data_IF_631952843635
#
_entry.id   IF_631952843635
#
_cell.length_a   1.000
_cell.length_b   1.000
_cell.length_c   1.000
_cell.angle_alpha   90.00
_cell.angle_beta   90.00
_cell.angle_gamma   90.00
#
_symmetry.space_group_name_H-M   'P 1'
#
loop_
_entity.id
_entity.type
_entity.pdbx_description
1 polymer ?
#
# COMPACT_ATOMS: atom_id res chain seq x y z
N UNK A 1 13.22 -54.50 -34.10
CA UNK A 1 14.41 -54.75 -34.83
C UNK A 1 15.31 -53.39 -34.53
N UNK A 2 16.59 -53.93 -33.99
CA UNK A 2 17.80 -52.65 -33.99
C UNK A 2 17.24 -51.75 -33.12
N UNK A 3 17.68 -51.19 -31.69
CA UNK A 3 19.29 -51.72 -31.50
C UNK A 3 20.54 -51.01 -32.40
N UNK A 4 21.28 -50.68 -31.20
CA UNK A 4 22.45 -50.27 -31.61
C UNK A 4 22.79 -48.69 -30.05
N UNK A 5 23.57 -48.82 -29.42
CA UNK A 5 24.11 -49.28 -28.57
C UNK A 5 25.92 -48.45 -28.84
N UNK A 6 26.58 -47.84 -28.32
CA UNK A 6 27.66 -47.29 -27.13
C UNK A 6 28.47 -47.73 -28.61
N UNK A 7 30.36 -47.34 -27.67
CA UNK A 7 30.85 -46.76 -27.25
C UNK A 7 32.45 -46.01 -27.61
N UNK A 8 33.16 -45.23 -26.37
CA UNK A 8 34.57 -45.32 -26.54
C UNK A 8 35.19 -43.72 -26.79
N UNK A 9 36.38 -43.53 -26.97
CA UNK A 9 37.06 -44.12 -25.78
C UNK A 9 38.24 -43.11 -25.76
N UNK A 10 38.87 -43.47 -24.45
CA UNK A 10 40.24 -42.66 -23.75
C UNK A 10 41.37 -43.89 -23.84
N UNK A 11 42.71 -43.64 -23.37
CA UNK A 11 43.30 -42.33 -22.62
C UNK A 11 44.76 -42.03 -22.85
N UNK A 12 46.11 -41.53 -22.35
CA UNK A 12 47.23 -42.16 -22.37
C UNK A 12 48.01 -40.93 -23.22
N UNK A 13 49.28 -39.88 -23.15
CA UNK A 13 50.66 -40.36 -21.87
C UNK A 13 51.48 -39.32 -22.10
N UNK A 14 52.29 -38.69 -21.33
CA UNK A 14 53.01 -39.83 -19.86
C UNK A 14 54.29 -38.64 -19.50
N UNK A 15 54.34 -38.70 -17.88
CA UNK A 15 55.67 -39.11 -17.20
C UNK A 15 56.63 -37.72 -16.73
N UNK A 16 57.05 -38.30 -15.70
CA UNK A 16 58.50 -37.72 -15.56
C UNK A 16 58.57 -36.04 -15.03
N UNK A 17 59.50 -35.64 -13.43
CA UNK A 17 59.78 -36.57 -12.65
C UNK A 17 60.90 -35.51 -11.87
N UNK A 18 61.33 -35.45 -10.76
CA UNK A 18 62.36 -35.15 -9.51
C UNK A 18 61.45 -34.25 -8.40
N UNK A 19 61.15 -34.14 -7.28
CA UNK A 19 62.01 -34.75 -6.15
C UNK A 19 63.18 -33.85 -5.98
N UNK A 20 63.15 -33.25 -4.93
CA UNK A 20 64.40 -32.91 -4.12
C UNK A 20 63.36 -32.61 -2.53
N UNK A 21 64.16 -33.17 -1.22
CA UNK A 21 64.13 -32.68 0.01
C UNK A 21 64.88 -32.13 0.87
N UNK A 22 64.88 -31.65 2.06
CA UNK A 22 65.21 -31.45 3.10
C UNK A 22 64.36 -30.53 4.02
N UNK A 23 63.42 -30.83 5.03
CA UNK A 23 63.89 -30.74 6.50
C UNK A 23 64.79 -29.16 6.75
N UNK A 24 64.18 -28.69 7.61
CA UNK A 24 63.57 -29.45 9.09
C UNK A 24 62.59 -27.71 9.78
N UNK A 25 62.02 -28.90 11.10
CA UNK A 25 61.25 -27.60 11.98
C UNK A 25 62.18 -27.69 13.45
N UNK A 26 61.70 -27.33 14.64
CA UNK A 26 60.08 -26.75 15.00
C UNK A 26 60.65 -25.30 15.73
N UNK A 27 59.35 -24.56 16.13
CA UNK A 27 59.15 -24.33 17.75
C UNK A 27 57.64 -23.60 17.28
N UNK A 28 57.42 -23.26 18.32
CA UNK A 28 55.36 -22.55 18.92
C UNK A 28 56.18 -21.04 19.19
N UNK A 29 54.91 -20.53 19.15
CA UNK A 29 53.70 -20.08 19.82
C UNK A 29 52.36 -19.25 19.96
N UNK A 30 51.50 -19.91 20.46
CA UNK A 30 50.25 -18.64 20.54
C UNK A 30 49.91 -17.52 20.15
N UNK A 31 48.34 -17.31 20.04
CA UNK A 31 47.57 -16.61 19.31
C UNK A 31 47.37 -15.36 20.28
N UNK A 32 46.91 -14.41 20.12
CA UNK A 32 45.43 -13.08 20.20
C UNK A 32 46.55 -12.55 21.67
N UNK A 33 46.01 -11.68 21.94
CA UNK A 33 44.92 -10.19 21.55
C UNK A 33 45.27 -8.71 21.23
N UNK A 34 44.54 -7.71 20.87
CA UNK A 34 44.28 -6.32 21.53
C UNK A 34 44.97 -5.22 20.61
N UNK A 35 43.64 -4.18 20.68
CA UNK A 35 43.34 -3.29 20.32
C UNK A 35 43.99 -1.69 19.26
N UNK A 36 43.89 -1.45 18.41
CA UNK A 36 43.42 0.12 17.73
C UNK A 36 44.23 1.06 18.46
N UNK A 37 44.39 2.12 17.48
CA UNK A 37 44.55 3.70 17.79
C UNK A 37 45.79 4.04 17.22
N UNK A 38 45.69 4.75 15.73
CA UNK A 38 46.04 6.12 14.88
C UNK A 38 47.10 6.77 15.06
N UNK A 39 47.86 6.46 13.87
CA UNK A 39 48.00 8.34 13.55
C UNK A 39 48.78 8.34 12.08
N UNK A 40 48.54 9.15 11.32
CA UNK A 40 48.54 9.35 9.85
C UNK A 40 49.98 10.67 9.97
N UNK A 41 50.93 10.99 8.63
CA UNK A 41 50.49 10.64 7.40
C UNK A 41 51.53 10.30 6.58
N UNK A 42 51.43 9.95 5.14
CA UNK A 42 52.27 10.14 4.20
C UNK A 42 52.20 10.23 2.98
N UNK A 43 52.53 11.16 1.87
CA UNK A 43 51.80 11.37 0.41
C UNK A 43 52.48 10.66 -0.25
N UNK A 44 51.81 10.02 -1.37
CA UNK A 44 51.88 9.08 -2.75
C UNK A 44 51.12 9.32 -3.36
N UNK A 45 50.21 10.15 -4.03
CA UNK A 45 49.20 10.15 -4.79
C UNK A 45 48.89 9.14 -6.18
N UNK A 46 48.56 8.05 -5.88
CA UNK A 46 48.33 7.57 -7.22
C UNK A 46 46.65 7.93 -6.90
N UNK A 47 46.52 7.72 -8.49
CA UNK A 47 45.07 8.25 -9.00
C UNK A 47 43.89 7.71 -8.43
N UNK A 48 43.59 8.05 -7.78
CA UNK A 48 42.81 6.95 -6.96
C UNK A 48 41.30 6.36 -7.34
N UNK A 49 41.50 5.11 -7.22
CA UNK A 49 40.18 4.52 -7.42
C UNK A 49 38.94 5.39 -6.33
N UNK A 50 37.67 5.36 -6.82
CA UNK A 50 36.79 6.22 -5.82
C UNK A 50 36.78 5.20 -4.36
N UNK A 51 36.98 5.38 -3.25
CA UNK A 51 36.84 4.59 -2.17
C UNK A 51 34.98 4.67 -1.58
N UNK A 52 34.59 3.73 -1.66
CA UNK A 52 33.11 3.52 -1.82
C UNK A 52 32.53 4.16 -0.34
N UNK A 53 32.34 5.88 -0.16
CA UNK A 53 32.44 6.41 1.12
C UNK A 53 31.10 6.24 1.55
N UNK A 54 31.14 5.03 2.66
CA UNK A 54 29.71 4.78 3.51
C UNK A 54 29.36 5.98 3.64
N UNK A 55 27.65 6.19 3.26
CA UNK A 55 27.19 7.59 4.14
C UNK A 55 26.92 7.66 5.66
N UNK A 56 27.47 8.35 6.22
CA UNK A 56 27.47 8.29 8.04
C UNK A 56 26.17 8.15 8.11
N UNK A 57 25.85 7.14 9.79
CA UNK A 57 24.56 6.74 9.88
C UNK A 57 23.60 7.41 10.20
N UNK A 58 23.64 8.93 10.47
CA UNK A 58 22.18 9.69 10.76
C UNK A 58 22.31 10.18 9.56
N UNK A 59 22.63 10.40 8.49
CA UNK A 59 22.35 10.84 6.90
C UNK A 59 21.32 10.33 6.27
N UNK A 60 20.31 10.95 5.25
CA UNK A 60 19.02 10.51 4.32
C UNK A 60 19.97 8.81 3.38
N UNK A 61 20.94 9.39 3.37
CA UNK A 61 21.31 8.38 2.11
C UNK A 61 21.40 7.33 2.91
N UNK A 62 22.51 7.18 4.16
CA UNK A 62 22.37 5.58 4.84
C UNK A 62 20.67 5.30 5.61
N UNK A 63 19.58 6.01 5.87
CA UNK A 63 18.46 5.80 5.80
C UNK A 63 17.54 5.03 4.16
N UNK A 64 17.77 5.42 3.74
CA UNK A 64 17.71 4.39 1.82
C UNK A 64 18.29 3.66 2.63
N UNK A 65 19.72 3.41 2.15
CA UNK A 65 20.26 1.98 1.88
C UNK A 65 19.61 1.39 3.36
N UNK A 66 18.88 1.75 4.27
CA UNK A 66 19.02 1.00 5.85
C UNK A 66 17.79 -0.07 5.75
N UNK A 67 17.07 0.77 4.40
CA UNK A 67 15.42 -0.16 3.89
C UNK A 67 15.19 -1.17 2.79
N UNK A 68 16.68 -1.03 2.35
CA UNK A 68 16.96 -2.12 1.54
C UNK A 68 17.30 -3.21 1.90
N UNK A 69 17.02 -4.51 1.09
CA UNK A 69 17.54 -6.09 1.70
C UNK A 69 18.81 -6.13 1.46
N UNK A 70 19.73 -6.97 2.30
CA UNK A 70 21.02 -7.34 2.10
C UNK A 70 21.59 -7.24 0.21
N UNK A 71 20.46 -8.34 -0.16
CA UNK A 71 20.64 -7.83 -1.97
C UNK A 71 20.85 -6.84 -2.34
N UNK A 72 19.50 -6.04 -2.11
CA UNK A 72 19.34 -4.76 -2.80
C UNK A 72 20.54 -3.80 -2.99
N UNK A 73 20.92 -3.74 -1.06
CA UNK A 73 21.95 -3.12 -0.95
C UNK A 73 23.32 -3.36 -1.62
N UNK A 74 23.85 -4.55 -1.39
CA UNK A 74 24.85 -5.00 -2.34
C UNK A 74 24.57 -4.96 -3.89
N UNK A 75 23.80 -5.14 -4.33
CA UNK A 75 23.29 -4.63 -5.46
C UNK A 75 23.84 -2.99 -6.05
N UNK A 76 23.45 -2.10 -4.89
CA UNK A 76 23.41 -0.61 -5.03
C UNK A 76 25.11 -0.31 -5.11
N UNK A 77 25.85 -1.38 -4.05
CA UNK A 77 27.54 -0.59 -3.65
C UNK A 77 27.95 -1.24 -5.16
N UNK A 78 27.53 -2.50 -5.85
CA UNK A 78 28.15 -3.15 -6.81
C UNK A 78 28.05 -2.01 -7.98
N UNK A 79 26.94 -1.24 -7.65
CA UNK A 79 26.45 -0.66 -8.99
C UNK A 79 26.96 1.01 -8.60
N UNK A 80 27.34 1.22 -7.70
CA UNK A 80 27.83 2.18 -7.40
C UNK A 80 29.59 2.20 -7.95
N UNK A 81 30.12 0.82 -7.04
CA UNK A 81 31.51 0.66 -7.63
C UNK A 81 32.01 0.60 -9.18
N UNK A 82 31.30 0.02 -9.95
CA UNK A 82 31.01 -0.31 -11.25
C UNK A 82 30.87 0.63 -11.89
N UNK A 83 29.67 1.76 -12.22
CA UNK A 83 30.31 2.69 -12.97
C UNK A 83 30.34 4.40 -12.27
N UNK A 84 31.54 4.06 -11.36
CA UNK A 84 32.00 4.96 -10.78
C UNK A 84 31.14 6.06 -10.17
N UNK A 85 30.12 6.12 -9.48
CA UNK A 85 28.74 6.87 -9.50
C UNK A 85 28.51 7.10 -7.99
N UNK A 86 28.00 8.26 -7.64
CA UNK A 86 27.24 8.31 -6.28
C UNK A 86 26.39 7.17 -5.52
N UNK A 87 26.76 6.85 -4.29
CA UNK A 87 25.24 5.88 -4.07
C UNK A 87 23.97 6.21 -4.28
N UNK A 88 23.48 8.02 -4.08
CA UNK A 88 22.49 7.94 -4.70
C UNK A 88 21.92 7.75 -6.25
N UNK A 89 23.08 8.38 -7.20
CA UNK A 89 22.79 7.86 -8.56
C UNK A 89 22.84 6.17 -8.70
N UNK A 90 23.56 5.36 -7.97
CA UNK A 90 23.13 3.80 -7.97
C UNK A 90 21.89 3.34 -7.48
N UNK A 91 21.21 4.23 -6.44
CA UNK A 91 20.02 3.60 -5.96
C UNK A 91 19.03 3.80 -6.99
N UNK A 92 18.83 5.35 -7.78
CA UNK A 92 18.00 5.39 -8.59
C UNK A 92 18.34 3.85 -9.81
N UNK A 93 19.59 3.90 -10.40
CA UNK A 93 19.91 3.14 -11.27
C UNK A 93 19.37 1.93 -10.82
N UNK A 94 19.22 1.15 -9.53
CA UNK A 94 18.58 0.01 -9.02
C UNK A 94 17.22 0.30 -8.90
N UNK A 95 16.51 1.25 -8.98
CA UNK A 95 15.19 1.80 -8.41
C UNK A 95 14.85 1.80 -10.24
N UNK A 96 15.32 2.09 -10.87
CA UNK A 96 15.09 2.01 -12.47
C UNK A 96 15.35 1.09 -13.39
N UNK A 97 16.08 0.03 -12.97
CA UNK A 97 15.99 -1.39 -13.24
C UNK A 97 15.39 -2.14 -12.88
N UNK A 98 14.54 -2.18 -11.57
CA UNK A 98 13.47 -2.86 -10.80
C UNK A 98 12.54 -2.40 -11.51
N UNK A 99 12.33 -1.04 -12.17
CA UNK A 99 10.77 -0.58 -12.68
C UNK A 99 10.91 -0.97 -14.07
N UNK A 100 11.32 -1.20 -14.65
CA UNK A 100 11.98 -2.23 -16.19
C UNK A 100 11.34 -3.46 -15.72
N UNK A 101 12.00 -4.36 -14.90
CA UNK A 101 11.88 -5.62 -14.27
C UNK A 101 10.25 -5.99 -13.95
N UNK A 102 9.82 -5.08 -13.58
CA UNK A 102 8.34 -4.70 -13.03
C UNK A 102 7.69 -4.90 -14.44
N UNK A 103 7.95 -3.58 -14.98
CA UNK A 103 7.17 -3.54 -16.11
C UNK A 103 7.08 -4.67 -17.23
N UNK A 104 7.98 -5.37 -17.14
CA UNK A 104 8.09 -6.57 -18.50
C UNK A 104 7.75 -8.15 -17.50
N UNK A 105 7.75 -7.74 -16.49
CA UNK A 105 7.29 -9.02 -15.41
C UNK A 105 5.71 -9.08 -15.18
N UNK A 106 5.01 -9.76 -14.33
CA UNK A 106 3.86 -10.07 -13.84
C UNK A 106 2.94 -8.71 -13.67
N UNK A 107 3.34 -7.82 -13.26
CA UNK A 107 2.40 -6.28 -12.47
C UNK A 107 2.76 -6.44 -11.04
N UNK A 108 1.90 -5.71 -10.45
CA UNK A 108 2.11 -5.92 -9.06
C UNK A 108 0.91 -6.53 -8.42
N UNK A 109 1.70 -7.01 -7.27
CA UNK A 109 0.62 -8.66 -6.66
C UNK A 109 -1.07 -7.15 -6.29
N UNK A 110 -1.90 -8.11 -6.68
CA UNK A 110 -3.58 -7.34 -6.57
C UNK A 110 -4.52 -7.67 -5.34
N UNK A 111 -4.50 -6.85 -4.24
CA UNK A 111 -4.59 -6.74 -3.12
C UNK A 111 -6.01 -6.60 -3.29
N UNK A 112 -7.04 -7.05 -3.91
CA UNK A 112 -8.36 -6.49 -4.03
C UNK A 112 -9.49 -6.82 -2.94
N UNK A 113 -9.47 -7.30 -2.09
CA UNK A 113 -9.97 -6.98 -0.98
C UNK A 113 -10.73 -5.86 -1.11
N UNK A 114 -11.79 -5.66 -1.00
CA UNK A 114 -12.46 -4.30 -0.73
C UNK A 114 -12.35 -3.36 0.06
N UNK A 115 -12.35 -2.28 0.32
CA UNK A 115 -11.85 -0.69 1.09
C UNK A 115 -12.79 -1.31 2.62
N UNK A 116 -12.24 -1.38 3.64
CA UNK A 116 -12.68 -1.27 4.91
C UNK A 116 -12.85 -2.67 5.15
N UNK A 117 -12.70 -3.61 4.64
CA UNK A 117 -12.59 -4.90 5.39
C UNK A 117 -11.29 -5.63 5.77
N UNK A 118 -10.60 -5.09 5.71
CA UNK A 118 -8.46 -4.97 6.51
C UNK A 118 -7.24 -4.69 5.68
N UNK A 119 -7.69 -3.55 4.20
CA UNK A 119 -6.30 -3.68 3.41
C UNK A 119 -5.39 -2.62 4.28
N UNK A 120 -5.51 -1.93 5.18
CA UNK A 120 -4.51 -1.31 5.83
C UNK A 120 -3.23 -2.28 6.64
N UNK A 121 -4.38 -3.51 6.99
CA UNK A 121 -3.13 -4.26 7.74
C UNK A 121 -2.47 -5.13 7.01
N UNK A 122 -3.18 -5.69 5.69
CA UNK A 122 -2.63 -6.08 4.44
C UNK A 122 -1.32 -5.43 4.04
N UNK A 123 -1.54 -3.63 3.71
CA UNK A 123 -0.39 -3.27 3.12
C UNK A 123 0.65 -2.72 4.59
N UNK A 124 0.63 -3.04 5.73
CA UNK A 124 1.64 -3.35 6.52
C UNK A 124 2.31 -4.63 6.75
N UNK A 125 1.33 -5.55 6.61
CA UNK A 125 2.10 -6.78 6.03
C UNK A 125 2.70 -7.48 5.31
N UNK A 126 2.55 -6.93 4.26
CA UNK A 126 3.61 -7.00 2.74
C UNK A 126 4.73 -6.83 2.82
N UNK A 127 5.52 -5.50 3.44
CA UNK A 127 6.43 -5.27 3.55
C UNK A 127 7.83 -5.97 4.38
N UNK A 128 6.89 -6.83 5.41
CA UNK A 128 7.77 -7.71 6.16
C UNK A 128 7.85 -8.81 5.43
N UNK A 129 7.05 -9.03 4.05
CA UNK A 129 7.75 -10.68 3.36
C UNK A 129 8.27 -9.90 2.18
N UNK A 130 9.65 -8.60 2.36
CA UNK A 130 9.88 -7.71 1.42
C UNK A 130 8.79 -7.56 0.40
N UNK A 131 7.82 -7.43 0.59
CA UNK A 131 6.54 -6.88 -0.92
C UNK A 131 7.09 -5.03 -0.26
N UNK A 132 8.09 -4.47 -0.67
CA UNK A 132 7.94 -3.07 0.04
C UNK A 132 7.33 -2.15 -0.18
N UNK A 133 7.27 -1.64 -2.10
CA UNK A 133 6.40 -0.96 -2.40
C UNK A 133 4.83 -1.16 -2.68
N UNK A 134 4.31 -1.14 -1.69
CA UNK A 134 2.81 -1.19 -1.19
C UNK A 134 2.03 0.00 -1.67
N UNK A 135 1.13 0.06 -2.68
CA UNK A 135 0.53 1.76 -3.05
C UNK A 135 -0.96 1.01 -2.09
N UNK A 136 -1.32 2.30 -1.07
CA UNK A 136 -2.41 2.27 -0.59
C UNK A 136 -3.48 3.36 -0.93
N UNK A 137 -4.52 3.53 -0.58
CA UNK A 137 -5.51 4.48 -0.97
C UNK A 137 -5.21 6.07 -0.34
N UNK A 138 -5.32 5.48 0.91
CA UNK A 138 -5.25 6.22 2.18
C UNK A 138 -3.77 7.04 2.45
N UNK A 139 -2.55 6.47 2.02
CA UNK A 139 -1.27 6.71 1.89
C UNK A 139 -0.83 8.05 0.57
N UNK A 140 -1.37 7.74 -0.50
CA UNK A 140 -1.26 8.68 -1.27
C UNK A 140 -2.61 9.66 -1.64
N UNK A 141 -3.42 10.05 -0.95
CA UNK A 141 -4.58 11.08 -1.06
C UNK A 141 -4.23 12.45 -1.93
N UNK A 142 -2.94 13.01 -1.22
CA UNK A 142 -2.80 14.16 -1.64
C UNK A 142 -1.90 14.50 -3.44
N UNK A 143 -1.85 13.22 -3.95
CA UNK A 143 -1.61 12.47 -5.34
C UNK A 143 -1.97 13.53 -6.53
N UNK A 144 -2.17 14.52 -6.73
CA UNK A 144 -3.10 15.06 -8.30
C UNK A 144 -3.13 13.92 -9.58
N UNK A 145 -1.70 13.38 -9.38
CA UNK A 145 -1.37 12.05 -10.50
C UNK A 145 -2.63 11.27 -10.66
N UNK A 146 -2.22 10.37 -9.87
CA UNK A 146 -2.93 9.39 -9.10
C UNK A 146 -4.72 9.43 -9.46
N UNK A 147 -5.01 10.82 -9.03
CA UNK A 147 -6.61 10.87 -9.02
C UNK A 147 -7.09 11.38 -10.46
N UNK A 148 -5.92 12.12 -11.31
CA UNK A 148 -6.24 11.76 -12.84
C UNK A 148 -6.42 10.58 -13.51
N UNK A 149 -5.49 9.86 -13.20
CA UNK A 149 -5.33 8.69 -13.44
C UNK A 149 -6.64 7.73 -13.63
N UNK A 150 -7.11 7.26 -12.39
CA UNK A 150 -8.05 6.80 -11.48
C UNK A 150 -9.73 7.40 -12.24
N UNK A 151 -9.42 9.15 -12.50
CA UNK A 151 -10.73 9.75 -13.15
C UNK A 151 -10.83 8.86 -14.34
N UNK A 152 -10.07 8.73 -15.20
CA UNK A 152 -9.85 8.24 -16.53
C UNK A 152 -10.42 6.62 -16.35
N UNK A 153 -9.51 5.92 -15.25
CA UNK A 153 -9.72 4.72 -15.15
C UNK A 153 -11.15 4.13 -14.94
N UNK A 154 -11.66 5.19 -14.43
CA UNK A 154 -13.36 5.29 -13.86
C UNK A 154 -14.53 5.03 -14.95
N UNK A 155 -14.02 6.05 -16.36
CA UNK A 155 -14.19 5.93 -17.63
C UNK A 155 -14.56 5.01 -18.03
N UNK A 156 -13.44 4.24 -18.25
CA UNK A 156 -12.97 3.26 -18.76
C UNK A 156 -13.62 1.84 -18.43
N UNK A 157 -13.53 1.58 -16.90
CA UNK A 157 -14.12 0.67 -16.34
C UNK A 157 -15.71 0.51 -16.19
N UNK A 158 -16.73 1.57 -15.80
CA UNK A 158 -18.42 1.08 -15.60
C UNK A 158 -19.03 2.10 -16.33
N UNK A 159 -19.82 0.99 -17.03
CA UNK A 159 -20.64 1.56 -17.85
C UNK A 159 -22.09 2.36 -17.64
N UNK A 160 -22.22 2.17 -16.70
CA UNK A 160 -23.22 3.32 -15.72
C UNK A 160 -23.04 4.83 -15.52
N UNK A 161 -21.62 4.97 -15.98
CA UNK A 161 -21.11 6.22 -16.32
C UNK A 161 -21.50 7.06 -17.24
N UNK A 162 -22.20 8.26 -17.17
CA UNK A 162 -22.05 9.34 -18.47
C UNK A 162 -21.32 9.35 -19.67
N UNK A 163 -20.48 9.08 -18.70
CA UNK A 163 -18.59 9.30 -19.26
C UNK A 163 -17.61 7.93 -19.59
N UNK A 164 -18.70 7.09 -19.85
CA UNK A 164 -18.05 5.90 -19.76
C UNK A 164 -17.47 5.36 -21.13
N UNK A 165 -16.20 5.33 -21.73
CA UNK A 165 -15.70 5.42 -22.98
C UNK A 165 -15.68 4.03 -23.68
N UNK A 166 -16.04 2.77 -23.46
CA UNK A 166 -16.10 1.29 -23.77
C UNK A 166 -15.14 0.63 -23.86
N UNK A 167 -13.96 1.62 -23.91
CA UNK A 167 -12.37 1.25 -24.13
C UNK A 167 -12.11 0.77 -22.93
N UNK A 168 -11.30 -0.88 -22.76
CA UNK A 168 -10.40 -1.03 -21.82
C UNK A 168 -9.36 0.03 -20.91
N UNK A 169 -9.50 -0.10 -19.83
CA UNK A 169 -7.78 0.87 -19.38
C UNK A 169 -6.65 -0.36 -19.63
N UNK A 170 -6.13 0.05 -20.45
CA UNK A 170 -4.51 -0.59 -20.70
C UNK A 170 -3.39 -0.28 -19.29
N UNK A 171 -2.99 -2.04 -19.50
CA UNK A 171 -1.76 -2.38 -18.90
C UNK A 171 -0.63 -0.32 -18.38
N UNK A 172 -0.31 -0.38 -19.88
CA UNK A 172 0.68 0.99 -20.19
C UNK A 172 -0.28 1.91 -19.08
N UNK A 173 -1.08 2.19 -19.24
CA UNK A 173 -2.51 3.21 -18.43
C UNK A 173 -2.19 3.04 -17.00
N UNK A 174 -2.62 1.80 -16.46
CA UNK A 174 -2.66 1.37 -15.01
C UNK A 174 -1.08 1.58 -14.71
N UNK A 175 0.59 1.30 -15.43
CA UNK A 175 1.24 1.18 -14.91
C UNK A 175 2.00 2.89 -15.38
N UNK A 176 1.52 4.22 -15.59
CA UNK A 176 1.25 5.53 -15.20
C UNK A 176 0.89 5.34 -13.93
N UNK A 177 0.71 4.68 -13.14
CA UNK A 177 0.41 4.69 -11.49
C UNK A 177 1.14 3.47 -10.68
N UNK A 178 0.81 2.10 -11.08
CA UNK A 178 1.59 0.92 -10.88
C UNK A 178 2.45 0.31 -10.95
N UNK A 179 3.50 0.99 -11.95
CA UNK A 179 5.11 0.44 -12.45
C UNK A 179 5.66 0.70 -11.21
N UNK A 180 5.90 1.42 -10.87
CA UNK A 180 6.59 2.08 -9.39
C UNK A 180 6.35 0.99 -8.25
N UNK A 181 5.27 -0.04 -8.29
CA UNK A 181 4.82 -0.33 -6.87
C UNK A 181 5.15 -2.16 -6.75
N UNK A 182 5.24 -2.76 -6.05
CA UNK A 182 5.25 -4.39 -5.82
C UNK A 182 3.82 -4.60 -5.75
N UNK A 183 3.61 -3.78 -5.07
CA UNK A 183 1.45 -4.48 -4.61
C UNK A 183 0.98 -3.24 -4.65
N UNK A 184 -0.82 -3.64 -5.06
CA UNK A 184 -1.77 -2.74 -5.03
C UNK A 184 -3.17 -2.86 -4.23
N UNK A 185 -3.33 -1.96 -3.27
CA UNK A 185 -4.25 -2.63 -2.34
C UNK A 185 -5.77 -0.87 -2.43
N UNK A 186 -6.39 -1.49 -1.02
CA UNK A 186 -7.56 -0.32 -1.00
C UNK A 186 -8.49 0.01 -2.39
N UNK A 187 -8.30 1.08 -2.71
CA UNK A 187 -8.78 1.77 -4.06
C UNK A 187 -8.58 0.92 -5.53
N UNK A 188 -7.59 -0.10 -5.51
CA UNK A 188 -7.76 -1.28 -6.38
C UNK A 188 -8.76 -2.20 -6.24
N UNK A 189 -9.56 -2.15 -5.44
CA UNK A 189 -10.69 -2.94 -5.49
C UNK A 189 -11.77 -3.04 -5.85
N UNK A 190 -12.12 -1.06 -6.20
CA UNK A 190 -12.94 -1.12 -7.28
C UNK A 190 -12.67 -1.36 -8.16
N UNK A 191 -11.60 -1.76 -9.31
CA UNK A 191 -11.32 -1.59 -10.32
C UNK A 191 -10.73 -3.49 -10.90
N UNK A 192 -11.46 -3.89 -9.91
CA UNK A 192 -10.60 -5.93 -10.00
C UNK A 192 -10.75 -6.12 -11.17
N UNK A 193 -12.07 -5.83 -12.22
CA UNK A 193 -12.73 -6.48 -13.48
C UNK A 193 -11.21 -5.89 -14.29
N UNK A 194 -10.93 -4.88 -14.10
CA UNK A 194 -9.84 -4.03 -15.38
C UNK A 194 -8.52 -4.62 -14.45
N UNK A 195 -8.03 -4.75 -13.60
CA UNK A 195 -6.65 -4.70 -12.96
C UNK A 195 -6.57 -6.36 -13.51
N UNK A 196 -7.36 -7.35 -13.04
CA UNK A 196 -7.16 -8.47 -13.71
C UNK A 196 -7.30 -8.76 -15.05
N UNK A 197 -8.03 -7.71 -16.01
CA UNK A 197 -7.57 -8.35 -17.40
C UNK A 197 -6.20 -7.62 -17.60
N UNK A 198 -5.37 -6.13 -17.13
CA UNK A 198 -4.68 -5.88 -17.35
C UNK A 198 -3.22 -6.60 -17.00
N UNK A 199 -3.09 -7.30 -16.03
CA UNK A 199 -1.82 -8.37 -15.30
C UNK A 199 -2.49 -9.44 -15.31
N UNK A 200 -2.86 -10.29 -16.17
CA UNK A 200 -3.52 -11.78 -16.40
C UNK A 200 -2.46 -12.39 -15.76
N UNK A 201 -1.32 -12.47 -15.38
CA UNK A 201 -0.01 -13.23 -14.13
C UNK A 201 0.07 -12.75 -13.06
N UNK A 202 -0.57 -11.25 -13.06
CA UNK A 202 -0.32 -11.11 -11.43
C UNK A 202 -1.33 -12.29 -10.19
N UNK A 203 -0.35 -12.47 -9.19
CA UNK A 203 -0.77 -13.09 -7.79
C UNK A 203 -2.14 -12.01 -7.50
N UNK A 204 -3.55 -12.50 -6.91
CA UNK A 204 -4.50 -11.55 -6.50
C UNK A 204 -4.58 -12.31 -4.81
N UNK A 205 -4.63 -11.27 -4.14
CA UNK A 205 -4.60 -11.69 -3.01
C UNK A 205 -6.56 -11.03 -2.30
N UNK A 206 -7.56 -11.70 -1.89
CA UNK A 206 -8.53 -11.29 -0.96
C UNK A 206 -8.72 -11.78 -0.11
N UNK A 207 -9.77 -11.09 1.02
CA UNK A 207 -9.92 -11.37 2.51
C UNK A 207 -11.52 -10.39 2.47
N UNK A 208 -12.28 -11.41 2.72
CA UNK A 208 -13.50 -11.02 2.78
C UNK A 208 -14.31 -10.88 4.13
N UNK A 209 -15.03 -9.78 4.47
CA UNK A 209 -15.59 -9.35 5.58
C UNK A 209 -16.90 -9.91 5.88
N UNK A 210 -17.62 -10.30 7.17
CA UNK A 210 -19.25 -9.88 7.68
C UNK A 210 -19.69 -8.88 6.84
N UNK A 211 -20.70 -9.23 5.96
CA UNK A 211 -21.18 -7.79 4.73
C UNK A 211 -22.12 -6.55 5.51
N UNK A 212 -22.93 -7.34 6.64
CA UNK A 212 -23.26 -5.65 7.22
C UNK A 212 -22.28 -5.18 8.12
N UNK A 213 -21.32 -6.28 8.87
CA UNK A 213 -20.17 -5.17 9.50
C UNK A 213 -19.39 -4.68 8.55
N UNK A 214 -19.20 -4.78 7.45
CA UNK A 214 -18.21 -3.91 6.06
C UNK A 214 -19.26 -2.64 5.67
N UNK A 215 -20.42 -3.04 5.48
CA UNK A 215 -21.81 -2.13 4.92
C UNK A 215 -21.55 -1.02 6.10
N UNK A 216 -22.02 -1.11 6.89
CA UNK A 216 -21.90 -0.27 8.22
C UNK A 216 -20.37 0.22 8.47
N UNK A 217 -19.40 -0.37 8.03
CA UNK A 217 -18.34 0.17 7.92
C UNK A 217 -17.76 1.30 6.53
N UNK A 218 -18.46 1.32 5.85
CA UNK A 218 -18.30 1.84 4.54
C UNK A 218 -19.05 3.17 4.22
N UNK A 219 -19.89 3.14 5.15
CA UNK A 219 -20.79 4.28 5.63
C UNK A 219 -20.06 5.67 5.19
N UNK A 220 -18.81 5.94 5.68
CA UNK A 220 -18.09 6.82 5.71
C UNK A 220 -17.75 7.08 4.31
N UNK A 221 -17.58 6.41 3.36
CA UNK A 221 -16.90 6.86 2.04
C UNK A 221 -17.73 6.91 1.05
N UNK A 222 -19.15 6.10 1.32
CA UNK A 222 -20.40 6.57 0.15
C UNK A 222 -21.17 7.48 1.13
N UNK A 223 -21.76 7.52 2.00
CA UNK A 223 -22.77 8.58 2.52
C UNK A 223 -22.48 10.03 2.53
N UNK A 224 -21.54 10.17 1.95
CA UNK A 224 -21.19 11.93 1.90
C UNK A 224 -21.60 11.98 0.14
N UNK A 225 -21.96 11.04 -0.84
CA UNK A 225 -22.55 11.14 -1.79
C UNK A 225 -24.00 11.36 -2.12
N UNK A 226 -24.93 10.76 -0.67
CA UNK A 226 -26.20 10.97 -0.48
C UNK A 226 -26.49 12.42 -0.08
N UNK A 227 -25.84 13.49 0.94
CA UNK A 227 -25.98 14.32 1.16
C UNK A 227 -25.97 15.33 0.11
N UNK A 228 -27.13 16.29 -0.27
CA UNK A 228 -27.18 17.03 -1.02
C UNK A 228 -25.50 18.17 -1.05
N UNK A 229 -25.61 19.05 0.02
CA UNK A 229 -24.48 19.50 -0.04
C UNK A 229 -23.21 19.67 0.26
N UNK A 230 -22.85 18.34 0.72
CA UNK A 230 -21.73 17.81 0.34
C UNK A 230 -21.46 17.45 -0.95
N UNK A 231 -22.09 16.89 -1.53
CA UNK A 231 -21.99 16.21 -2.94
C UNK A 231 -21.83 17.06 -3.58
N UNK A 232 -22.69 18.50 -3.91
CA UNK A 232 -22.43 19.38 -4.34
C UNK A 232 -21.31 20.31 -4.50
N UNK A 233 -20.48 20.34 -2.89
CA UNK A 233 -19.02 20.76 -2.98
C UNK A 233 -17.99 20.23 -3.53
N UNK A 234 -18.22 18.97 -3.05
CA UNK A 234 -17.12 18.11 -4.17
C UNK A 234 -17.42 18.28 -5.59
N UNK A 235 -18.85 17.98 -6.21
CA UNK A 235 -19.03 18.08 -7.46
C UNK A 235 -18.49 19.76 -8.13
N UNK A 236 -18.74 20.59 -7.58
CA UNK A 236 -18.63 22.44 -8.22
C UNK A 236 -17.27 22.53 -7.46
N UNK A 237 -16.72 22.41 -6.12
CA UNK A 237 -15.64 23.41 -5.28
C UNK A 237 -14.76 22.46 -5.59
N UNK A 238 -14.52 21.29 -5.10
CA UNK A 238 -13.05 20.73 -5.12
C UNK A 238 -12.56 20.85 -7.17
N UNK A 239 -12.86 20.54 -8.01
CA UNK A 239 -12.00 21.28 -8.86
C UNK A 239 -11.48 22.37 -9.21
N UNK A 240 -12.26 23.20 -8.64
CA UNK A 240 -11.21 24.61 -8.23
C UNK A 240 -9.92 24.54 -7.88
N UNK A 241 -9.62 23.58 -7.14
CA UNK A 241 -8.48 23.33 -6.62
C UNK A 241 -7.43 22.47 -7.80
N UNK A 242 -7.65 22.52 -8.92
CA UNK A 242 -7.37 21.87 -10.06
C UNK A 242 -7.29 19.79 -9.81
N UNK A 243 -7.68 19.73 -8.41
CA UNK A 243 -7.75 17.95 -7.79
C UNK A 243 -8.67 17.51 -8.44
N UNK A 244 -8.48 16.09 -9.10
CA UNK A 244 -9.56 15.27 -9.88
C UNK A 244 -10.46 14.17 -8.73
N UNK A 245 -9.50 14.92 -7.16
CA UNK A 245 -10.28 13.16 -6.19
C UNK A 245 -11.64 13.38 -5.74
N UNK A 246 -12.57 14.72 -5.83
CA UNK A 246 -13.44 14.70 -5.63
C UNK A 246 -14.51 14.13 -6.82
N UNK A 247 -14.04 13.85 -7.89
CA UNK A 247 -14.40 13.55 -9.61
C UNK A 247 -14.23 11.66 -9.41
N UNK A 248 -13.16 11.36 -9.53
CA UNK A 248 -12.46 10.16 -9.50
C UNK A 248 -13.51 9.32 -7.93
N UNK A 249 -13.21 10.02 -6.69
CA UNK A 249 -14.16 9.04 -5.86
C UNK A 249 -15.79 9.11 -6.34
N UNK A 250 -16.52 9.71 -6.42
CA UNK A 250 -17.85 9.75 -7.24
C UNK A 250 -17.97 9.03 -8.12
N UNK A 251 -17.19 8.79 -9.48
CA UNK A 251 -17.36 7.71 -10.66
C UNK A 251 -17.39 6.47 -10.47
N UNK A 252 -16.28 6.13 -8.99
CA UNK A 252 -15.65 5.09 -8.68
C UNK A 252 -16.80 4.37 -7.75
N UNK A 253 -17.69 5.20 -7.01
CA UNK A 253 -18.29 4.83 -5.59
C UNK A 253 -19.46 4.69 -6.65
N UNK A 254 -20.04 5.47 -7.61
CA UNK A 254 -21.34 5.28 -8.52
C UNK A 254 -21.01 4.32 -9.15
N UNK A 255 -19.87 3.79 -10.02
CA UNK A 255 -19.70 2.61 -11.23
C UNK A 255 -19.60 1.77 -10.63
N UNK A 256 -18.78 1.43 -9.69
CA UNK A 256 -18.73 -0.23 -9.01
C UNK A 256 -19.83 -0.64 -7.96
N UNK A 257 -20.71 0.58 -7.95
CA UNK A 257 -22.30 0.10 -6.86
C UNK A 257 -23.13 -0.12 -8.05
N UNK A 258 -22.92 -0.06 -9.61
CA UNK A 258 -23.82 0.47 -10.35
C UNK A 258 -25.58 0.73 -10.35
N UNK A 259 -24.79 1.88 -9.26
CA UNK A 259 -25.83 3.31 -9.12
C UNK A 259 -26.50 4.53 -10.17
N UNK A 260 -27.86 4.35 -10.55
CA UNK A 260 -28.05 5.56 -11.45
C UNK A 260 -28.17 6.69 -11.01
N UNK A 261 -29.00 7.06 -9.85
CA UNK A 261 -28.74 7.98 -8.70
C UNK A 261 -27.59 7.74 -7.51
N UNK A 262 -27.06 9.10 -7.24
CA UNK A 262 -26.32 9.69 -5.93
C UNK A 262 -26.45 9.32 -4.70
N UNK A 263 -27.61 9.11 -4.47
CA UNK A 263 -28.53 8.45 -3.23
C UNK A 263 -28.13 6.75 -2.92
N UNK A 264 -28.31 6.34 -3.84
CA UNK A 264 -28.29 4.96 -4.11
C UNK A 264 -27.21 4.14 -4.01
N UNK A 265 -26.30 4.86 -3.84
CA UNK A 265 -24.62 4.00 -3.77
C UNK A 265 -24.32 3.57 -2.45
N UNK A 266 -24.61 3.66 -1.16
CA UNK A 266 -24.72 3.31 -0.21
C UNK A 266 -25.76 1.82 0.01
N UNK A 267 -26.96 2.07 -0.67
CA UNK A 267 -27.97 1.18 -0.51
C UNK A 267 -27.21 -0.36 -1.08
N UNK A 268 -26.89 -0.09 -2.78
CA UNK A 268 -26.77 -0.77 -3.35
C UNK A 268 -25.06 -1.56 -3.00
N UNK A 269 -24.54 -0.82 -2.03
CA UNK A 269 -22.94 -1.57 -2.03
C UNK A 269 -23.06 -2.89 -1.94
N UNK A 270 -23.77 -3.57 -0.86
CA UNK A 270 -24.20 -5.15 -0.30
C UNK A 270 -24.26 -5.75 -1.98
N UNK A 271 -24.98 -5.77 -2.61
CA UNK A 271 -25.15 -6.43 -4.31
C UNK A 271 -23.69 -6.63 -4.85
N UNK A 272 -23.02 -5.17 -4.96
CA UNK A 272 -21.86 -4.42 -5.43
C UNK A 272 -20.94 -5.66 -4.81
N UNK A 273 -21.23 -5.69 -3.28
CA UNK A 273 -19.98 -5.99 -2.57
C UNK A 273 -19.89 -8.15 -2.55
N UNK A 274 -21.40 -8.24 -2.73
CA UNK A 274 -21.16 -9.88 -3.41
C UNK A 274 -20.82 -10.49 -4.32
N UNK A 275 -21.16 -9.41 -5.69
CA UNK A 275 -21.05 -9.89 -7.01
C UNK A 275 -19.27 -9.69 -7.08
N UNK A 276 -18.71 -8.26 -6.36
CA UNK A 276 -17.89 -8.32 -6.79
C UNK A 276 -16.34 -9.90 -5.81
N UNK A 277 -17.10 -10.38 -4.87
CA UNK A 277 -16.29 -11.18 -4.46
C UNK A 277 -16.30 -12.37 -4.73
N UNK A 278 -17.57 -12.86 -5.52
CA UNK A 278 -17.74 -13.57 -6.63
C UNK A 278 -17.31 -13.96 -7.85
N UNK A 279 -17.10 -12.53 -8.41
CA UNK A 279 -16.53 -12.21 -9.74
C UNK A 279 -14.98 -12.87 -9.74
N UNK A 280 -14.42 -12.42 -8.42
CA UNK A 280 -12.63 -12.87 -8.20
C UNK A 280 -12.94 -14.34 -8.35
N UNK A 281 -13.70 -14.56 -7.44
CA UNK A 281 -13.46 -16.36 -7.25
C UNK A 281 -13.74 -17.20 -8.67
N UNK A 282 -14.84 -16.46 -9.32
CA UNK A 282 -14.82 -17.10 -10.47
C UNK A 282 -13.94 -17.45 -11.83
N UNK A 283 -13.45 -15.86 -11.63
CA UNK A 283 -12.54 -15.30 -13.04
C UNK A 283 -10.78 -15.26 -12.58
N UNK A 284 -10.58 -15.83 -11.34
CA UNK A 284 -9.01 -15.71 -11.30
C UNK A 284 -8.47 -17.13 -10.95
N UNK A 285 -7.47 -17.93 -12.08
CA UNK A 285 -7.15 -19.15 -11.84
C UNK A 285 -6.66 -19.55 -10.13
N UNK A 286 -7.42 -20.52 -9.45
CA UNK A 286 -6.84 -20.79 -7.74
C UNK A 286 -4.89 -20.73 -7.35
N UNK A 287 -4.29 -20.94 -8.41
CA UNK A 287 -2.75 -20.83 -8.33
C UNK A 287 -2.47 -19.55 -8.43
N UNK A 288 -3.46 -18.57 -8.99
CA UNK A 288 -2.83 -16.86 -9.04
C UNK A 288 -4.05 -16.52 -7.97
N UNK A 289 -4.79 -16.65 -7.10
CA UNK A 289 -5.70 -16.50 -6.43
C UNK A 289 -5.38 -17.24 -4.67
N UNK A 290 -5.30 -16.65 -3.91
CA UNK A 290 -5.42 -16.22 -2.20
C UNK A 290 -6.43 -15.38 -1.69
N UNK A 291 -7.53 -16.35 -1.54
CA UNK A 291 -8.64 -16.22 -0.47
C UNK A 291 -8.13 -16.43 1.13
N UNK A 292 -7.61 -15.36 1.38
CA UNK A 292 -7.12 -15.28 3.28
C UNK A 292 -7.71 -15.27 4.01
N UNK A 293 -7.86 -15.53 5.20
CA UNK A 293 -8.79 -15.36 6.44
C UNK A 293 -7.44 -14.29 7.18
N UNK A 294 -7.53 -13.05 7.62
CA UNK A 294 -6.61 -12.22 8.77
C UNK A 294 -6.72 -13.13 10.26
N UNK A 295 -7.25 -14.24 10.58
CA UNK A 295 -7.12 -15.38 11.71
C UNK A 295 -5.93 -16.29 11.03
N UNK A 296 -5.69 -16.79 10.54
CA UNK A 296 -4.58 -17.21 9.53
C UNK A 296 -3.10 -16.68 9.82
N UNK A 297 -3.23 -15.22 9.96
CA UNK A 297 -1.74 -14.83 10.27
C UNK A 297 -0.70 -15.06 9.14
N UNK A 298 0.31 -15.50 9.28
CA UNK A 298 1.72 -15.22 7.69
C UNK A 298 1.32 -16.60 7.51
N UNK A 299 0.77 -17.67 7.73
CA UNK A 299 1.48 -18.65 6.92
C UNK A 299 0.93 -18.88 5.70
N UNK A 300 -0.45 -18.77 5.19
CA UNK A 300 -1.02 -18.88 3.55
C UNK A 300 -0.40 -17.88 3.30
N UNK A 301 -0.13 -16.31 3.63
CA UNK A 301 0.12 -15.33 2.79
C UNK A 301 1.78 -15.39 2.68
N UNK A 302 3.07 -15.98 3.36
CA UNK A 302 4.22 -16.07 2.89
C UNK A 302 4.12 -17.28 2.29
N UNK A 303 3.78 -18.63 2.34
CA UNK A 303 3.49 -19.80 1.68
C UNK A 303 3.12 -19.21 0.27
N UNK A 304 1.97 -18.46 -0.15
CA UNK A 304 1.74 -18.09 -1.27
C UNK A 304 2.42 -16.99 -1.95
N UNK A 305 3.16 -16.33 -1.17
CA UNK A 305 4.13 -15.72 -1.69
C UNK A 305 5.21 -16.24 -2.11
N UNK A 306 5.76 -17.65 -1.46
CA UNK A 306 7.05 -18.17 -1.51
C UNK A 306 8.49 -17.94 -0.64
N UNK A 307 7.73 -17.44 0.67
CA UNK A 307 9.02 -16.87 0.83
C UNK A 307 8.75 -17.24 2.71
N UNK A 308 9.26 -17.63 3.56
CA UNK A 308 9.08 -17.90 5.25
C UNK A 308 8.82 -16.75 5.74
N UNK A 309 7.73 -16.92 6.79
CA UNK A 309 6.97 -16.35 7.86
C UNK A 309 7.79 -15.70 8.56
N UNK A 310 7.72 -14.11 8.86
CA UNK A 310 8.40 -13.23 10.11
C UNK A 310 8.33 -14.17 11.54
N UNK A 311 8.90 -14.05 12.11
CA UNK A 311 8.84 -14.70 13.63
C UNK A 311 8.41 -13.33 14.44
N UNK A 312 7.44 -12.42 13.92
CA UNK A 312 6.52 -11.53 14.55
C UNK A 312 5.48 -11.85 14.80
N UNK A 313 4.64 -10.81 14.91
CA UNK A 313 2.95 -10.68 15.46
C UNK A 313 2.14 -10.31 14.04
N UNK A 314 1.60 -10.73 13.02
CA UNK A 314 0.27 -10.53 12.27
C UNK A 314 -0.12 -8.87 12.31
N UNK A 315 -0.20 -7.84 11.37
CA UNK A 315 -0.30 -6.32 11.84
C UNK A 315 -1.76 -6.72 12.06
N UNK A 316 -2.32 -6.31 12.57
CA UNK A 316 -3.57 -5.94 12.88
C UNK A 316 -4.10 -4.49 13.19
N UNK A 317 -4.56 -3.72 12.02
CA UNK A 317 -4.71 -1.96 12.18
C UNK A 317 -6.26 -1.61 12.45
N UNK A 318 -7.00 -2.14 13.23
CA UNK A 318 -8.37 -1.69 13.37
C UNK A 318 -8.64 -0.13 13.71
N UNK A 319 -8.33 0.69 13.05
CA UNK A 319 -8.87 2.26 13.20
C UNK A 319 -9.13 2.57 12.58
N UNK A 320 -10.58 3.27 12.72
CA UNK A 320 -11.64 3.96 11.73
C UNK A 320 -11.27 5.48 12.01
N UNK A 321 -10.43 6.22 13.00
CA UNK A 321 -9.82 6.97 13.46
C UNK A 321 -9.32 7.85 12.43
N UNK A 322 -8.40 6.80 11.87
CA UNK A 322 -6.87 7.50 11.20
C UNK A 322 -7.60 7.76 9.95
N UNK A 323 -8.69 7.10 9.13
CA UNK A 323 -9.11 7.47 7.90
C UNK A 323 -10.04 8.42 7.81
N UNK A 324 -10.37 8.73 8.96
CA UNK A 324 -11.26 10.49 8.83
C UNK A 324 -10.45 11.74 9.23
N UNK A 325 -9.26 11.00 10.09
CA UNK A 325 -8.37 12.36 10.18
C UNK A 325 -7.89 12.05 8.93
N UNK A 326 -7.28 11.50 8.06
CA UNK A 326 -6.47 11.83 6.82
C UNK A 326 -7.36 12.23 5.98
N UNK A 327 -8.79 11.90 5.55
CA UNK A 327 -9.90 12.77 5.19
C UNK A 327 -10.05 13.99 5.61
N UNK A 328 -10.04 14.12 6.86
CA UNK A 328 -9.93 15.92 7.02
C UNK A 328 -8.50 16.72 6.82
N UNK A 329 -7.78 16.24 6.52
CA UNK A 329 -6.20 16.46 6.44
C UNK A 329 -6.30 16.98 4.65
N UNK A 330 -6.85 15.78 3.74
CA UNK A 330 -6.96 16.50 2.54
C UNK A 330 -7.92 17.10 1.99
N UNK A 331 -8.94 17.27 2.82
CA UNK A 331 -10.06 18.34 2.71
C UNK A 331 -9.27 19.95 3.30
N UNK A 332 -8.88 20.03 3.87
CA UNK A 332 -7.93 21.11 4.73
C UNK A 332 -6.70 21.54 3.63
N UNK A 333 -6.79 20.83 2.89
CA UNK A 333 -5.41 20.61 2.13
C UNK A 333 -6.14 20.93 0.55
N UNK A 334 -7.00 20.61 0.07
CA UNK A 334 -7.79 21.05 -1.01
C UNK A 334 -8.20 22.31 -0.78
N UNK A 335 -8.78 22.83 0.60
CA UNK A 335 -9.25 24.42 1.15
C UNK A 335 -7.91 25.65 0.51
N UNK A 336 -6.75 25.02 1.40
CA UNK A 336 -6.10 25.66 1.31
C UNK A 336 -5.62 26.21 -0.03
N UNK A 337 -5.59 24.92 -1.01
CA UNK A 337 -5.15 25.52 -2.28
C UNK A 337 -5.85 25.72 -2.69
N UNK A 338 -7.74 26.29 -2.57
CA UNK A 338 -8.55 26.83 -3.48
C UNK A 338 -8.34 28.23 -3.00
N UNK A 339 -8.31 28.74 -1.49
CA UNK A 339 -8.13 29.84 -0.72
C UNK A 339 -6.47 31.04 -1.00
N UNK A 340 -5.45 29.93 -1.72
CA UNK A 340 -4.29 30.44 -1.81
C UNK A 340 -4.21 30.58 -3.64
N UNK A 341 -5.67 30.01 -4.26
CA UNK A 341 -5.54 30.14 -5.79
C UNK A 341 -5.33 31.80 -6.07
N UNK A 342 -4.12 32.13 -6.91
CA UNK A 342 -4.50 33.56 -6.81
C UNK A 342 -5.57 33.89 -8.00
N UNK A 343 -6.02 35.24 -7.22
CA UNK A 343 -7.97 35.69 -7.70
C UNK A 343 -7.29 36.86 -8.84
N UNK A 344 -7.87 37.34 -9.91
CA UNK A 344 -7.48 38.33 -10.96
C UNK A 344 -7.28 39.49 -9.96
N UNK A 345 -5.69 40.09 -10.62
CA UNK A 345 -5.36 41.05 -10.42
C UNK A 345 -6.13 42.29 -9.44
N UNK A 346 -7.47 42.06 -9.20
CA UNK A 346 -8.15 43.21 -8.51
C UNK A 346 -8.58 43.09 -7.39
N UNK A 347 -8.47 41.67 -7.00
CA UNK A 347 -8.25 41.20 -5.60
C UNK A 347 -7.11 40.78 -4.33
N UNK A 348 -6.45 40.79 -5.01
CA UNK A 348 -5.06 40.54 -4.84
C UNK A 348 -5.26 40.86 -3.32
N UNK A 349 -5.60 41.35 -2.26
CA UNK A 349 -5.75 41.75 -0.86
C UNK A 349 -6.19 41.08 -0.24
N UNK A 350 -7.18 40.01 -1.05
CA UNK A 350 -8.00 39.23 0.05
C UNK A 350 -7.33 37.74 0.00
N UNK A 351 -6.35 37.56 -0.43
CA UNK A 351 -5.70 36.13 0.11
C UNK A 351 -5.96 36.03 1.66
N UNK A 352 -6.87 35.04 2.06
CA UNK A 352 -7.17 35.09 3.28
C UNK A 352 -5.21 34.55 4.27
N UNK A 353 -5.12 34.75 5.53
CA UNK A 353 -4.12 34.41 6.12
C UNK A 353 -4.66 33.17 6.23
N UNK A 354 -3.53 32.22 6.72
CA UNK A 354 -4.00 30.93 7.46
C UNK A 354 -4.67 30.72 8.61
N UNK A 355 -4.65 31.85 9.55
CA UNK A 355 -6.27 31.31 10.34
C UNK A 355 -7.39 31.60 10.58
N UNK A 356 -7.38 32.55 9.04
CA UNK A 356 -8.82 32.71 8.92
C UNK A 356 -9.17 31.56 7.40
N UNK A 357 -8.07 31.22 7.07
CA UNK A 357 -8.35 30.01 6.39
C UNK A 357 -8.83 28.46 7.35
N UNK A 358 -7.91 28.48 8.26
CA UNK A 358 -8.21 27.22 9.35
C UNK A 358 -9.45 27.54 9.79
N UNK A 359 -9.86 28.81 10.17
CA UNK A 359 -11.32 29.17 10.96
C UNK A 359 -12.27 28.78 10.00
N UNK A 360 -12.14 29.22 8.96
CA UNK A 360 -13.76 28.53 7.69
C UNK A 360 -13.57 27.25 7.22
N UNK A 361 -12.43 26.58 7.26
CA UNK A 361 -12.61 24.99 7.13
C UNK A 361 -12.77 24.77 8.42
N UNK A 362 -12.80 24.75 9.57
CA UNK A 362 -13.18 24.54 10.87
C UNK A 362 -14.43 24.31 11.33
N UNK A 363 -15.32 25.68 10.49
CA UNK A 363 -16.80 26.01 10.39
C UNK A 363 -17.06 25.21 9.06
N UNK A 364 -17.20 25.03 8.08
CA UNK A 364 -17.38 24.11 6.86
C UNK A 364 -17.39 22.79 7.51
N UNK A 365 -16.01 22.34 8.43
CA UNK A 365 -15.67 20.94 8.98
C UNK A 365 -16.56 20.68 9.92
N UNK A 366 -17.58 21.10 10.07
CA UNK A 366 -18.32 20.93 11.81
C UNK A 366 -19.18 19.61 11.42
N UNK A 367 -19.07 18.59 11.94
CA UNK A 367 -20.19 17.46 12.19
C UNK A 367 -20.68 17.68 13.57
N UNK A 368 -22.33 17.75 13.71
CA UNK A 368 -22.61 18.33 14.57
C UNK A 368 -22.25 17.76 16.27
N UNK A 369 -21.70 18.61 16.79
CA UNK A 369 -21.76 18.26 18.32
C UNK A 369 -22.65 18.95 19.07
N UNK A 370 -23.81 18.62 18.80
CA UNK A 370 -24.87 19.00 19.64
C UNK A 370 -25.96 18.17 19.40
N UNK A 371 -26.17 16.77 19.67
CA UNK A 371 -26.36 15.56 19.66
C UNK A 371 -25.91 14.07 20.70
N UNK A 372 -25.02 14.62 21.56
CA UNK A 372 -24.86 13.81 21.99
C UNK A 372 -24.17 13.50 23.92
N UNK A 373 -25.11 14.76 24.39
CA UNK A 373 -24.79 15.32 25.58
C UNK A 373 -26.59 15.39 25.94
N UNK A 374 -27.35 14.02 26.54
CA UNK A 374 -28.95 14.23 26.47
C UNK A 374 -29.28 13.37 27.59
N UNK A 375 -28.04 12.21 27.76
CA UNK A 375 -28.69 11.21 28.84
C UNK A 375 -27.17 10.57 29.52
N UNK A 376 -27.41 10.99 31.05
CA UNK A 376 -26.86 11.12 32.06
C UNK A 376 -26.52 11.53 33.35
N UNK A 377 -28.21 11.95 33.60
CA UNK A 377 -28.27 12.23 35.35
C UNK A 377 -29.23 11.38 35.75
N UNK A 378 -29.27 10.23 36.07
CA UNK A 378 -30.12 9.19 37.37
C UNK A 378 -30.05 10.22 38.42
N UNK A 379 -31.44 10.32 39.06
CA UNK A 379 -30.90 10.96 40.66
C UNK A 379 -31.20 10.12 41.09
N UNK A 380 -30.17 9.92 42.22
CA UNK A 380 -30.83 9.15 43.48
C UNK A 380 -31.30 10.15 44.35
N UNK A 381 -33.12 9.17 44.42
CA UNK A 381 -33.83 9.33 45.69
C UNK A 381 -33.84 8.35 46.54
N UNK A 382 -32.99 8.14 47.60
CA UNK A 382 -33.53 7.29 48.74
C UNK A 382 -34.57 7.15 49.76
N UNK A 383 -35.78 6.74 49.57
CA UNK A 383 -37.08 6.85 50.34
C UNK A 383 -37.76 4.92 50.37
N UNK A 384 -37.66 4.91 51.88
CA UNK A 384 -38.99 3.75 51.65
C UNK A 384 -39.12 2.33 51.37
N UNK A 385 -38.53 1.68 52.58
CA UNK A 385 -38.94 0.30 53.55
C UNK A 385 -39.84 -0.46 52.79
N UNK A 386 -40.71 -1.37 51.92
CA UNK A 386 -41.40 -1.87 52.48
C UNK A 386 -41.32 -3.68 52.26
N UNK A 387 -41.16 -4.26 53.59
CA UNK A 387 -41.42 -6.15 53.20
C UNK A 387 -42.50 -6.62 52.72
N UNK A 388 -42.70 -7.33 51.88
CA UNK A 388 -43.78 -8.42 52.41
C UNK A 388 -43.39 -9.88 51.57
N UNK A 389 -43.69 -11.05 52.25
CA UNK A 389 -43.25 -12.08 51.64
C UNK A 389 -44.20 -13.30 50.70
N UNK A 390 -43.73 -13.85 49.98
CA UNK A 390 -44.56 -15.22 48.80
C UNK A 390 -43.74 -15.83 48.09
N UNK A 391 -43.38 -17.22 48.77
CA UNK A 391 -42.99 -17.92 47.94
C UNK A 391 -44.37 -18.74 48.04
N UNK A 392 -43.82 -19.81 47.04
CA UNK A 392 -44.32 -21.23 46.61
C UNK A 392 -46.60 -20.71 46.30
N UNK A 393 -46.48 -21.47 45.23
CA UNK A 393 -47.14 -22.44 45.12
C UNK A 393 -47.19 -23.31 43.44
N UNK A 394 -47.12 -24.02 43.39
CA UNK A 394 -47.80 -25.46 42.45
C UNK A 394 -48.31 -25.20 41.43
N UNK A 395 -48.09 -25.40 39.92
CA UNK A 395 -48.95 -26.65 39.14
C UNK A 395 -50.28 -27.08 39.30
N UNK A 396 -50.97 -28.03 38.77
CA UNK A 396 -51.99 -28.40 37.95
C UNK A 396 -53.22 -28.00 37.70
N UNK A 397 -53.25 -27.35 36.28
CA UNK A 397 -54.26 -28.08 35.73
C UNK A 397 -53.72 -27.78 34.12
#
# INVERSE_FOLDING_TARGET
MATTIYPGESPSESSSAAEERMTASPDKAVISPIVTLVTTPSDTAAPGTPELDMPAPDSPLFKQLSVLSPEERKRVLETAHSRRVSIAEAIKAVEAEKREERLKGPGPILCLSMVRSGTASLAKALPELGVLKVHHGLLNIEDDKQWKILDRAADATFPNLKSYTGEPFTREQWDELLGDYDAVTDMASFYAVSLIKAYPNAKVIIYEREIESWHRSVKCIFGQWTEPVRRNLIKYIVPLSGSKCGSANFKMAKGWTNSTDSRDIHFNSRAAYVEHYKWIRENVPSHQLLDFNLEDGWGPLAEFLGVPAPEIEFPVINKKDDFEKQKRACEVAILKRIARRPLPNCLHFLIPNDDVINSLIDFLMQKDKGKDKGKGKGKEVDEGEKVDNADNADKEN
#
